data_IF_555928670260
#
_entry.id   IF_555928670260
#
_cell.length_a   1.000
_cell.length_b   1.000
_cell.length_c   1.000
_cell.angle_alpha   90.00
_cell.angle_beta   90.00
_cell.angle_gamma   90.00
#
_symmetry.space_group_name_H-M   'P 1'
#
loop_
_entity.id
_entity.type
_entity.pdbx_description
1 polymer ?
#
# COMPACT_ATOMS: atom_id res chain seq x y z
N UNK A 1 -29.86 -33.33 31.56
CA UNK A 1 -29.49 -32.12 32.30
C UNK A 1 -28.05 -31.49 31.55
N UNK A 2 -28.57 -30.59 31.18
CA UNK A 2 -26.97 -29.78 30.82
C UNK A 2 -25.64 -29.80 30.03
N UNK A 3 -25.83 -29.72 28.42
CA UNK A 3 -24.36 -30.31 27.46
C UNK A 3 -23.79 -28.33 27.64
N UNK A 4 -22.35 -28.13 27.91
CA UNK A 4 -21.94 -26.84 27.68
C UNK A 4 -21.01 -26.49 28.44
N UNK A 5 -20.50 -27.02 28.80
CA UNK A 5 -19.27 -26.49 30.23
C UNK A 5 -17.80 -26.90 29.98
N UNK A 6 -17.52 -27.78 29.16
CA UNK A 6 -16.13 -28.26 28.68
C UNK A 6 -15.61 -27.65 27.00
N UNK A 7 -15.79 -26.52 26.32
CA UNK A 7 -15.80 -25.90 25.44
C UNK A 7 -15.05 -24.69 25.89
N UNK A 8 -15.72 -24.41 26.51
CA UNK A 8 -15.09 -22.60 27.75
C UNK A 8 -13.86 -22.87 28.24
N UNK A 9 -13.48 -24.16 28.96
CA UNK A 9 -12.33 -24.10 29.90
C UNK A 9 -11.20 -24.25 28.98
N UNK A 10 -11.31 -24.32 27.39
CA UNK A 10 -10.36 -24.34 26.43
C UNK A 10 -9.88 -23.25 26.30
N UNK A 11 -10.52 -22.29 25.89
CA UNK A 11 -10.26 -20.71 26.12
C UNK A 11 -9.03 -20.00 26.94
N UNK A 12 -9.39 -20.57 28.03
CA UNK A 12 -9.17 -20.14 29.59
C UNK A 12 -7.70 -19.81 29.66
N UNK A 13 -7.35 -21.82 28.94
CA UNK A 13 -6.04 -22.43 28.75
C UNK A 13 -5.00 -21.29 27.97
N UNK A 14 -5.33 -20.73 27.25
CA UNK A 14 -4.78 -19.86 26.34
C UNK A 14 -3.71 -18.86 26.24
N UNK A 15 -4.17 -18.02 27.86
CA UNK A 15 -3.62 -16.90 28.11
C UNK A 15 -2.10 -17.07 28.29
N UNK A 16 -2.26 -18.22 29.39
CA UNK A 16 -0.57 -18.62 29.90
C UNK A 16 0.18 -19.22 28.43
N UNK A 17 -0.11 -19.66 27.21
CA UNK A 17 0.55 -20.27 26.01
C UNK A 17 0.35 -18.58 24.78
N UNK A 18 -0.66 -17.91 25.10
CA UNK A 18 -0.75 -16.81 24.34
C UNK A 18 0.58 -15.88 24.50
N UNK A 19 0.50 -15.40 25.88
CA UNK A 19 1.51 -14.36 26.42
C UNK A 19 2.81 -14.96 26.28
N UNK A 20 3.82 -16.09 26.36
CA UNK A 20 4.81 -16.16 25.95
C UNK A 20 4.76 -16.14 24.34
N UNK A 21 4.33 -16.00 23.19
CA UNK A 21 3.68 -16.14 22.02
C UNK A 21 4.19 -14.99 22.05
N UNK A 22 3.36 -13.95 22.31
CA UNK A 22 3.35 -13.09 22.54
C UNK A 22 4.32 -12.05 22.54
N UNK A 23 5.27 -12.21 23.90
CA UNK A 23 6.67 -11.70 24.23
C UNK A 23 8.03 -12.41 23.25
N UNK A 24 7.54 -13.45 22.32
CA UNK A 24 8.14 -14.34 21.95
C UNK A 24 8.39 -13.60 20.59
N UNK A 25 7.39 -13.60 19.67
CA UNK A 25 6.82 -12.93 18.60
C UNK A 25 7.57 -11.09 18.82
N UNK A 26 7.12 -10.55 19.66
CA UNK A 26 7.57 -9.00 19.79
C UNK A 26 9.24 -8.97 20.33
N UNK A 27 9.77 -9.95 21.12
CA UNK A 27 11.30 -10.24 21.19
C UNK A 27 11.65 -10.39 19.39
N UNK A 28 11.32 -11.46 19.03
CA UNK A 28 11.74 -11.74 17.36
C UNK A 28 11.33 -10.34 16.62
N UNK A 29 10.44 -10.07 16.59
CA UNK A 29 10.42 -8.82 15.95
C UNK A 29 11.34 -7.35 16.21
N UNK A 30 12.06 -7.46 17.51
CA UNK A 30 13.41 -6.65 17.66
C UNK A 30 14.34 -7.04 17.47
N UNK A 31 14.83 -8.67 17.61
CA UNK A 31 15.78 -8.94 17.37
C UNK A 31 15.82 -9.04 15.56
N UNK A 32 14.74 -8.95 14.73
CA UNK A 32 15.25 -8.87 13.59
C UNK A 32 15.33 -7.34 12.93
N UNK A 33 15.74 -6.73 13.52
CA UNK A 33 15.38 -5.20 13.64
C UNK A 33 14.19 -4.74 12.63
N UNK A 34 12.82 -5.48 12.87
CA UNK A 34 11.99 -5.18 12.31
C UNK A 34 11.86 -3.21 12.03
N UNK A 35 11.38 -2.89 13.00
CA UNK A 35 11.18 -1.47 13.01
C UNK A 35 12.54 -0.12 12.14
N UNK A 36 13.29 -1.18 12.41
CA UNK A 36 14.37 -0.71 11.18
C UNK A 36 14.04 -0.68 9.90
N UNK A 37 13.78 -1.57 9.24
CA UNK A 37 13.24 -2.19 8.23
C UNK A 37 12.00 -0.97 7.60
N UNK A 38 10.99 -1.54 8.40
CA UNK A 38 9.56 -0.20 8.51
C UNK A 38 10.11 1.13 8.43
N UNK A 39 11.08 1.90 9.07
CA UNK A 39 11.38 3.38 8.89
C UNK A 39 12.00 3.46 7.21
N UNK A 40 13.32 2.37 7.41
CA UNK A 40 13.58 2.63 6.19
C UNK A 40 12.23 2.50 5.08
N UNK A 41 11.33 1.50 4.57
CA UNK A 41 10.38 1.57 3.68
C UNK A 41 9.54 2.34 4.03
N UNK A 42 9.26 3.24 4.82
CA UNK A 42 8.77 3.97 4.85
C UNK A 42 9.07 5.63 4.40
N UNK A 43 10.42 5.53 4.56
CA UNK A 43 11.48 6.34 4.29
C UNK A 43 11.86 6.47 2.43
N UNK A 44 11.64 5.33 2.13
CA UNK A 44 11.74 5.28 0.87
C UNK A 44 10.40 5.48 -0.04
N UNK A 45 8.71 5.41 0.49
CA UNK A 45 7.53 5.75 0.50
C UNK A 45 7.11 6.97 0.23
N UNK A 46 7.98 7.85 1.38
CA UNK A 46 7.75 9.27 1.36
C UNK A 46 8.65 9.69 0.25
N UNK A 47 9.69 9.77 0.55
CA UNK A 47 10.07 10.24 -0.98
C UNK A 47 9.90 10.31 -1.86
N UNK A 48 8.92 8.92 -2.71
CA UNK A 48 8.93 8.46 -3.69
C UNK A 48 7.31 9.40 -3.90
N UNK A 49 6.14 9.30 -3.01
CA UNK A 49 5.28 10.25 -3.06
C UNK A 49 4.94 11.55 -4.06
N UNK A 50 6.18 12.43 -3.40
CA UNK A 50 5.88 13.51 -4.49
C UNK A 50 6.46 13.19 -5.85
N UNK A 51 6.92 12.87 -6.36
CA UNK A 51 7.55 12.42 -7.70
C UNK A 51 6.58 11.51 -8.41
N UNK A 52 5.85 10.95 -7.80
CA UNK A 52 4.60 9.81 -8.57
C UNK A 52 3.47 10.92 -8.28
N UNK A 53 2.98 11.65 -6.98
CA UNK A 53 1.89 12.66 -7.56
C UNK A 53 2.26 13.36 -8.77
N UNK A 54 3.68 14.40 -8.83
CA UNK A 54 3.60 14.67 -10.29
C UNK A 54 3.28 13.88 -11.72
N UNK A 55 3.59 12.85 -11.49
CA UNK A 55 3.13 11.90 -13.01
C UNK A 55 1.78 11.68 -12.88
N UNK A 56 1.18 11.18 -11.32
CA UNK A 56 -0.47 11.34 -11.68
C UNK A 56 -0.96 12.77 -11.69
N UNK A 57 -0.56 13.51 -11.26
CA UNK A 57 -1.65 14.71 -11.38
C UNK A 57 -1.14 15.07 -13.45
N UNK A 58 -0.17 15.14 -13.50
CA UNK A 58 0.41 15.27 -14.99
C UNK A 58 -0.91 14.11 -16.04
N UNK A 59 -0.79 13.34 -15.91
CA UNK A 59 -1.21 11.69 -16.58
C UNK A 59 -2.73 12.07 -16.54
N UNK A 60 -3.10 12.52 -14.99
CA UNK A 60 -4.79 13.02 -15.15
C UNK A 60 -5.37 14.48 -15.83
N UNK A 61 -4.05 15.22 -15.89
CA UNK A 61 -4.04 16.59 -16.50
C UNK A 61 -4.44 16.25 -17.99
N UNK A 62 -3.39 15.25 -18.84
CA UNK A 62 -4.26 15.05 -19.93
C UNK A 62 -5.61 15.04 -20.32
N UNK A 63 -6.36 14.22 -19.63
CA UNK A 63 -7.67 14.08 -19.85
C UNK A 63 -8.87 14.58 -19.54
N UNK A 64 -8.74 15.29 -18.03
CA UNK A 64 -9.31 16.33 -17.18
C UNK A 64 -8.82 17.63 -17.27
N UNK A 65 -7.50 18.17 -17.24
CA UNK A 65 -6.88 19.93 -17.30
C UNK A 65 -6.58 20.15 -16.04
N UNK A 66 -5.11 20.20 -16.32
CA UNK A 66 -3.98 20.38 -14.91
C UNK A 66 -4.93 21.09 -13.72
N UNK A 67 -5.22 22.03 -14.60
CA UNK A 67 -5.58 23.17 -13.06
C UNK A 67 -6.98 21.92 -12.03
N UNK A 68 -8.23 20.97 -12.71
CA UNK A 68 -8.94 19.97 -12.33
C UNK A 68 -8.11 19.33 -11.85
N UNK A 69 -6.65 18.47 -12.38
CA UNK A 69 -6.42 17.24 -11.93
C UNK A 69 -5.48 17.65 -10.62
N UNK A 70 -4.91 18.69 -10.57
CA UNK A 70 -4.31 19.32 -9.62
C UNK A 70 -4.89 19.33 -8.26
N UNK A 71 -6.02 19.94 -8.32
CA UNK A 71 -6.98 20.62 -7.05
C UNK A 71 -8.00 19.49 -6.65
N UNK A 72 -8.38 18.07 -7.13
CA UNK A 72 -8.93 16.85 -6.98
C UNK A 72 -8.02 16.16 -6.26
N UNK A 73 -6.83 15.82 -6.61
CA UNK A 73 -5.54 15.10 -6.00
C UNK A 73 -5.11 15.63 -4.71
N UNK A 74 -4.83 17.23 -4.47
CA UNK A 74 -4.37 18.08 -3.50
C UNK A 74 -6.16 17.41 -2.16
N UNK A 75 -6.92 17.95 -2.78
CA UNK A 75 -9.04 17.82 -2.12
C UNK A 75 -8.49 16.22 -1.02
N UNK A 76 -8.45 15.31 -2.19
CA UNK A 76 -7.93 13.50 -1.35
C UNK A 76 -6.92 13.73 -0.56
N UNK A 77 -5.66 14.39 -0.86
CA UNK A 77 -4.99 14.25 -0.19
C UNK A 77 -4.75 14.89 1.39
N UNK A 78 -5.73 15.79 1.54
CA UNK A 78 -6.29 16.76 2.61
C UNK A 78 -6.91 15.76 3.62
N UNK A 79 -7.84 15.17 3.26
CA UNK A 79 -9.34 14.45 3.51
C UNK A 79 -8.35 13.04 4.27
N UNK A 80 -7.54 12.84 3.47
CA UNK A 80 -6.34 11.44 4.11
C UNK A 80 -5.38 11.75 5.06
N UNK A 81 -4.56 12.94 4.78
CA UNK A 81 -2.78 12.92 5.52
C UNK A 81 -3.40 14.58 6.71
N UNK A 82 -4.24 15.03 6.29
CA UNK A 82 -4.45 16.72 6.80
C UNK A 82 -4.07 17.51 6.34
N UNK A 83 -4.58 18.85 6.72
CA UNK A 83 -4.11 19.98 6.12
C UNK A 83 -2.74 20.13 5.72
N UNK A 84 -1.99 19.98 6.57
CA UNK A 84 -0.52 20.31 6.93
C UNK A 84 0.47 19.22 6.24
N UNK A 85 0.24 17.78 6.11
CA UNK A 85 0.90 17.43 4.88
C UNK A 85 0.58 17.73 3.84
N UNK A 86 -0.94 17.58 3.03
CA UNK A 86 -1.44 18.29 1.81
C UNK A 86 -0.78 19.46 1.36
N UNK A 87 -0.14 20.20 2.29
CA UNK A 87 0.36 21.66 2.20
C UNK A 87 1.67 21.48 1.47
N UNK A 88 2.37 20.41 2.62
CA UNK A 88 3.81 20.36 2.12
C UNK A 88 4.03 19.80 0.21
N UNK A 89 3.50 18.55 0.41
CA UNK A 89 2.70 17.63 -1.19
C UNK A 89 2.13 18.63 -2.06
N UNK A 90 1.44 19.87 -2.15
CA UNK A 90 1.30 21.02 -2.66
C UNK A 90 2.40 21.49 -3.29
N UNK A 91 3.21 22.26 -2.24
CA UNK A 91 4.42 22.89 -2.36
C UNK A 91 5.53 22.05 -3.78
N UNK A 92 5.77 21.09 -3.27
CA UNK A 92 6.31 20.15 -3.83
C UNK A 92 5.76 19.67 -5.13
N UNK A 93 4.62 20.02 -5.47
CA UNK A 93 3.68 19.88 -7.11
C UNK A 93 3.76 20.85 -7.53
N UNK A 94 3.45 22.09 -6.94
CA UNK A 94 3.60 23.14 -7.91
C UNK A 94 4.96 23.70 -8.04
N UNK A 95 5.93 23.62 -7.09
CA UNK A 95 7.47 23.59 -7.72
C UNK A 95 8.23 23.16 -8.83
N UNK A 96 7.62 21.87 -8.65
CA UNK A 96 8.17 20.98 -10.16
C UNK A 96 7.15 21.57 -11.42
N UNK A 97 6.13 22.12 -11.77
CA UNK A 97 5.41 22.83 -12.08
C UNK A 97 5.93 24.54 -13.12
N UNK A 98 7.35 25.01 -12.50
CA UNK A 98 7.86 25.82 -12.33
C UNK A 98 8.60 26.47 -12.86
N UNK A 99 9.71 25.58 -13.37
CA UNK A 99 11.59 25.78 -12.92
C UNK A 99 12.44 25.17 -14.28
N UNK A 100 11.42 24.62 -14.99
CA UNK A 100 12.78 23.80 -16.03
C UNK A 100 11.63 23.64 -17.23
N UNK A 101 12.77 23.78 -18.34
CA UNK A 101 12.78 23.07 -19.64
C UNK A 101 12.08 22.12 -19.35
N UNK A 102 10.64 21.20 -20.11
CA UNK A 102 9.92 20.56 -19.92
C UNK A 102 10.87 19.09 -19.84
N UNK A 103 11.29 18.97 -20.52
CA UNK A 103 12.28 17.69 -20.95
C UNK A 103 12.99 17.30 -19.86
N UNK A 104 13.62 18.11 -19.24
CA UNK A 104 14.91 17.74 -18.31
C UNK A 104 14.41 17.64 -16.86
N UNK A 105 13.15 18.19 -16.20
CA UNK A 105 12.87 18.16 -15.51
C UNK A 105 11.87 17.30 -14.72
N UNK A 106 10.94 16.50 -16.05
CA UNK A 106 10.55 15.20 -16.52
C UNK A 106 11.47 13.94 -16.11
N UNK A 107 12.59 14.42 -16.80
CA UNK A 107 13.06 13.17 -16.91
C UNK A 107 13.73 13.01 -15.46
N UNK A 108 14.58 13.98 -14.65
CA UNK A 108 15.04 13.98 -13.30
C UNK A 108 13.65 13.18 -12.51
N UNK A 109 12.66 14.18 -12.40
CA UNK A 109 11.49 13.63 -11.72
C UNK A 109 11.27 11.98 -11.75
N UNK A 110 10.88 11.37 -12.70
CA UNK A 110 10.71 10.42 -13.42
C UNK A 110 12.04 9.06 -12.55
N UNK A 111 13.27 9.92 -12.85
CA UNK A 111 14.14 9.38 -12.25
C UNK A 111 14.26 9.28 -11.12
N UNK A 112 14.47 9.85 -9.89
CA UNK A 112 14.17 9.92 -9.10
C UNK A 112 12.86 9.46 -8.50
N UNK A 113 11.64 9.30 -8.85
CA UNK A 113 10.23 8.50 -8.87
C UNK A 113 11.02 6.77 -9.17
N UNK A 114 11.44 6.63 -9.84
CA UNK A 114 11.50 5.32 -10.58
C UNK A 114 12.84 4.70 -9.46
N UNK A 115 13.74 5.51 -8.88
CA UNK A 115 14.95 4.84 -7.62
C UNK A 115 14.23 4.66 -6.30
N UNK A 116 13.37 6.05 -6.15
CA UNK A 116 12.61 5.52 -5.03
C UNK A 116 11.95 4.77 -4.69
N UNK A 117 11.32 4.26 -5.83
CA UNK A 117 9.45 3.31 -5.98
C UNK A 117 10.57 1.85 -5.93
N UNK A 118 11.73 1.86 -6.76
CA UNK A 118 12.72 0.81 -6.53
C UNK A 118 13.35 0.38 -5.14
N UNK A 119 13.34 1.10 -5.03
CA UNK A 119 14.73 1.63 -3.55
C UNK A 119 13.33 0.56 -2.28
N UNK A 120 12.35 0.86 -2.38
CA UNK A 120 10.87 0.52 -1.25
C UNK A 120 10.71 -0.90 -1.35
N UNK A 121 10.57 -1.60 -3.02
CA UNK A 121 10.42 -2.73 -3.17
C UNK A 121 11.91 -3.43 -2.82
N UNK A 122 12.99 -3.03 -2.75
CA UNK A 122 13.94 -3.84 -2.62
C UNK A 122 13.95 -3.89 -0.85
N UNK A 123 13.14 -2.38 -0.75
CA UNK A 123 13.79 -2.55 1.02
C UNK A 123 12.69 -3.44 1.62
N UNK A 124 11.27 -3.75 0.98
CA UNK A 124 10.02 -4.53 0.98
C UNK A 124 10.71 -6.11 1.04
N UNK A 125 11.35 -6.49 -0.39
CA UNK A 125 11.41 -8.13 -0.76
C UNK A 125 12.57 -8.39 0.52
N UNK A 126 14.18 -7.46 0.95
CA UNK A 126 14.82 -7.68 1.86
C UNK A 126 14.20 -7.99 3.35
N UNK A 127 12.88 -6.62 3.72
CA UNK A 127 12.55 -7.20 4.69
C UNK A 127 11.36 -9.05 4.96
N UNK A 128 10.82 -9.09 4.02
CA UNK A 128 10.33 -10.43 4.04
C UNK A 128 11.24 -11.48 3.89
N UNK A 129 12.25 -11.45 3.14
CA UNK A 129 13.21 -12.49 2.89
C UNK A 129 13.87 -12.70 4.07
N UNK A 130 14.12 -11.49 5.52
CA UNK A 130 14.79 -11.39 6.45
C UNK A 130 14.05 -12.41 7.94
N UNK A 131 12.34 -11.94 7.11
CA UNK A 131 11.74 -12.20 8.14
C UNK A 131 11.56 -14.04 8.51
N UNK A 132 11.17 -14.39 6.68
CA UNK A 132 11.05 -15.46 6.17
C UNK A 132 12.31 -16.26 6.42
N UNK A 133 13.83 -15.92 6.75
CA UNK A 133 15.10 -16.52 6.93
C UNK A 133 15.19 -17.17 5.35
N UNK A 134 14.72 -16.27 4.55
CA UNK A 134 15.38 -17.27 2.99
C UNK A 134 16.50 -17.18 2.79
N UNK A 135 17.09 -17.34 2.39
CA UNK A 135 18.48 -17.47 2.06
C UNK A 135 18.69 -17.05 0.64
N UNK A 136 19.14 -16.12 0.66
CA UNK A 136 19.85 -15.29 -0.91
C UNK A 136 20.31 -16.62 -1.96
N UNK A 137 19.19 -17.11 -3.23
CA UNK A 137 20.29 -17.83 -3.74
C UNK A 137 21.13 -17.03 -4.53
N UNK A 138 22.61 -17.27 -4.60
CA UNK A 138 23.88 -16.57 -4.96
C UNK A 138 23.50 -16.77 -7.15
N UNK A 139 22.45 -16.32 -7.72
CA UNK A 139 22.43 -16.25 -9.06
C UNK A 139 23.07 -15.12 -9.63
N UNK A 140 23.27 -15.49 -10.84
CA UNK A 140 23.93 -14.01 -11.53
C UNK A 140 23.37 -12.84 -11.38
N UNK A 141 23.73 -11.83 -11.46
CA UNK A 141 23.35 -10.37 -10.80
C UNK A 141 22.54 -10.20 -11.80
N UNK A 142 22.86 -10.19 -13.00
CA UNK A 142 21.75 -9.58 -14.27
C UNK A 142 20.14 -10.50 -14.13
N UNK A 143 19.95 -11.68 -14.44
CA UNK A 143 18.78 -12.43 -13.76
C UNK A 143 18.40 -12.39 -12.98
N UNK A 144 19.01 -11.95 -11.72
CA UNK A 144 18.26 -11.91 -10.48
C UNK A 144 17.34 -10.09 -10.64
N UNK A 145 18.18 -9.21 -10.91
CA UNK A 145 17.76 -7.92 -10.93
C UNK A 145 16.41 -8.10 -12.10
N UNK A 146 16.81 -8.49 -13.45
CA UNK A 146 15.54 -8.45 -14.65
C UNK A 146 14.20 -9.22 -13.75
N UNK A 147 14.56 -10.23 -13.11
CA UNK A 147 13.56 -11.14 -12.01
C UNK A 147 12.68 -10.72 -11.27
N UNK A 148 13.37 -9.88 -10.31
CA UNK A 148 13.32 -8.96 -9.69
C UNK A 148 11.90 -7.95 -10.31
N UNK A 149 12.44 -6.87 -10.82
CA UNK A 149 11.85 -6.00 -11.56
C UNK A 149 11.03 -6.53 -12.34
N UNK A 150 10.72 -7.78 -12.43
CA UNK A 150 9.29 -8.36 -13.65
C UNK A 150 8.14 -8.61 -12.45
N UNK A 151 8.67 -9.10 -11.29
CA UNK A 151 7.96 -8.98 -10.15
C UNK A 151 7.26 -8.30 -9.47
N UNK A 152 8.00 -7.07 -8.94
CA UNK A 152 7.83 -5.91 -8.91
C UNK A 152 6.59 -5.39 -9.88
N UNK A 153 7.06 -4.90 -10.84
CA UNK A 153 5.70 -4.52 -12.35
C UNK A 153 4.76 -5.19 -11.92
N UNK A 154 4.93 -6.57 -12.15
CA UNK A 154 3.46 -7.81 -11.85
C UNK A 154 2.73 -7.43 -11.05
N UNK A 155 3.30 -7.03 -9.19
CA UNK A 155 2.49 -6.65 -8.19
C UNK A 155 2.32 -4.93 -8.65
N UNK A 156 2.88 -3.88 -8.91
CA UNK A 156 1.86 -2.94 -8.95
C UNK A 156 1.05 -3.14 -9.78
N UNK A 157 1.21 -3.41 -11.28
CA UNK A 157 0.54 -3.75 -12.19
C UNK A 157 -1.09 -4.45 -11.42
N UNK A 158 -0.70 -5.10 -10.70
CA UNK A 158 -1.69 -6.32 -9.91
C UNK A 158 -2.47 -5.33 -9.04
N UNK A 159 -2.19 -4.61 -8.30
CA UNK A 159 -2.49 -4.01 -6.97
C UNK A 159 -3.31 -2.86 -7.93
N UNK A 160 -2.83 -2.34 -8.94
CA UNK A 160 -3.29 -0.86 -9.44
C UNK A 160 -4.61 -1.65 -9.93
N UNK A 161 -4.87 -2.25 -10.84
CA UNK A 161 -6.22 -3.51 -11.64
C UNK A 161 -7.04 -3.76 -9.97
N UNK A 162 -6.04 -4.12 -9.20
CA UNK A 162 -7.17 -4.65 -8.43
C UNK A 162 -7.92 -3.14 -7.21
N UNK A 163 -6.99 -2.43 -7.27
CA UNK A 163 -7.62 -0.76 -6.59
C UNK A 163 -8.67 -0.61 -7.64
N UNK A 164 -8.80 -0.27 -8.95
CA UNK A 164 -9.14 0.21 -9.65
C UNK A 164 -10.85 -0.67 -9.73
N UNK A 165 -10.86 -2.11 -9.99
CA UNK A 165 -11.89 -2.87 -9.54
C UNK A 165 -12.62 -2.64 -8.73
N UNK A 166 -12.15 -2.15 -6.60
CA UNK A 166 -12.07 -2.05 -6.07
C UNK A 166 -13.21 -0.68 -6.18
N UNK A 167 -12.48 0.38 -7.08
CA UNK A 167 -13.27 1.52 -6.83
C UNK A 167 -14.63 1.84 -7.94
N UNK A 168 -14.36 0.83 -9.07
CA UNK A 168 -16.06 0.53 -9.59
C UNK A 168 -16.65 -0.15 -8.51
N UNK A 169 -16.31 -0.83 -8.22
CA UNK A 169 -17.42 -1.78 -6.94
C UNK A 169 -17.92 -0.98 -5.98
N UNK A 170 -17.15 -0.27 -5.09
CA UNK A 170 -17.58 0.79 -4.44
C UNK A 170 -18.62 1.36 -4.76
N UNK A 171 -18.13 2.20 -6.09
CA UNK A 171 -18.81 2.99 -6.13
C UNK A 171 -20.22 2.34 -6.62
N UNK A 172 -20.62 1.18 -7.51
CA UNK A 172 -21.54 0.47 -8.24
C UNK A 172 -22.64 -0.26 -6.82
N UNK A 173 -22.00 0.03 -5.67
CA UNK A 173 -22.37 -0.16 -4.38
C UNK A 173 -23.00 0.74 -3.95
N UNK A 174 -22.06 1.72 -3.71
CA UNK A 174 -22.79 3.51 -3.34
C UNK A 174 -23.86 3.96 -4.36
N UNK A 175 -23.51 3.10 -5.63
CA UNK A 175 -24.68 4.53 -6.28
C UNK A 175 -26.14 3.19 -6.51
N UNK A 176 -26.13 2.14 -6.31
CA UNK A 176 -26.94 1.02 -6.12
C UNK A 176 -27.40 1.09 -4.81
N UNK A 177 -26.94 1.89 -3.68
CA UNK A 177 -27.64 1.97 -2.45
C UNK A 177 -28.58 3.79 -2.49
N UNK A 178 -28.01 4.18 -3.69
CA UNK A 178 -29.04 4.86 -3.58
C UNK A 178 -30.78 4.98 -3.84
N UNK A 179 -30.57 3.79 -4.73
CA UNK A 179 -32.17 3.45 -4.76
C UNK A 179 -32.98 2.66 -4.45
N UNK A 180 -31.87 1.68 -3.30
CA UNK A 180 -32.67 0.97 -2.28
C UNK A 180 -32.12 1.24 -0.52
N UNK A 181 -31.52 2.17 -0.84
CA UNK A 181 -30.96 2.87 0.97
C UNK A 181 -31.61 3.42 1.75
N UNK A 182 -32.97 3.44 1.33
CA UNK A 182 -33.67 4.06 2.81
C UNK A 182 -34.39 2.29 3.23
N UNK A 183 -34.69 1.34 2.92
CA UNK A 183 -34.76 0.64 3.38
C UNK A 183 -33.96 -0.12 4.17
N UNK A 184 -32.53 -0.47 3.70
CA UNK A 184 -31.65 -1.16 4.44
C UNK A 184 -30.09 -0.47 4.84
N UNK A 185 -30.02 0.56 5.44
CA UNK A 185 -28.77 1.36 5.19
C UNK A 185 -27.35 -0.07 5.72
N UNK A 186 -27.83 -0.24 6.92
CA UNK A 186 -26.73 -1.42 7.67
C UNK A 186 -26.21 -2.41 6.65
N UNK A 187 -27.07 -3.13 5.73
CA UNK A 187 -26.63 -4.31 4.33
C UNK A 187 -25.30 -3.51 3.63
N UNK A 188 -25.52 -2.39 3.03
CA UNK A 188 -24.26 -1.71 2.33
C UNK A 188 -22.95 -1.54 3.36
N UNK A 189 -23.15 -1.30 4.02
CA UNK A 189 -22.12 -0.62 5.14
C UNK A 189 -21.28 -2.08 5.19
N UNK A 190 -21.78 -2.90 5.71
CA UNK A 190 -21.42 -4.22 6.19
C UNK A 190 -20.70 -4.85 4.70
N UNK A 191 -21.22 -5.04 3.43
CA UNK A 191 -21.28 -5.08 2.22
C UNK A 191 -19.88 -4.57 1.53
N UNK A 192 -19.63 -3.14 1.83
CA UNK A 192 -18.50 -1.97 1.50
C UNK A 192 -16.71 -2.54 2.66
N UNK A 193 -17.84 -2.50 4.32
CA UNK A 193 -16.43 -3.25 5.08
C UNK A 193 -15.78 -4.61 4.66
N UNK A 194 -17.14 -5.38 3.81
CA UNK A 194 -16.43 -6.57 3.60
C UNK A 194 -15.70 -6.85 2.31
N UNK A 195 -16.23 -6.14 1.46
CA UNK A 195 -14.82 -5.86 0.66
C UNK A 195 -13.90 -4.78 0.37
N UNK A 196 -14.16 -4.18 1.20
CA UNK A 196 -12.54 -3.28 1.67
C UNK A 196 -11.52 -4.40 2.36
N UNK A 197 -12.11 -4.90 3.63
CA UNK A 197 -11.20 -6.03 4.32
C UNK A 197 -10.85 -7.02 3.44
N UNK A 198 -12.18 -8.03 2.19
CA UNK A 198 -11.21 -8.77 1.05
C UNK A 198 -10.06 -7.81 0.22
N UNK A 199 -9.99 -6.96 -0.22
CA UNK A 199 -9.53 -6.24 -1.09
C UNK A 199 -8.00 -6.14 -0.18
N UNK A 200 -8.12 -5.43 1.27
CA UNK A 200 -6.98 -5.45 1.78
C UNK A 200 -6.09 -6.75 2.08
N UNK A 201 -7.09 -7.69 2.32
CA UNK A 201 -6.29 -9.49 2.58
C UNK A 201 -5.90 -9.85 1.28
N UNK A 202 -6.05 -9.78 0.07
CA UNK A 202 -5.73 -10.21 -1.01
C UNK A 202 -4.65 -9.23 -1.41
N UNK A 203 -4.66 -8.30 -1.18
CA UNK A 203 -3.13 -7.08 -1.32
C UNK A 203 -2.12 -7.80 -0.48
N UNK A 204 -2.56 -7.94 0.75
CA UNK A 204 -1.64 -8.57 1.50
C UNK A 204 -0.96 -10.24 1.19
N UNK A 205 -2.32 -10.74 1.16
CA UNK A 205 -1.59 -12.50 0.36
C UNK A 205 -0.90 -11.76 -0.82
N UNK A 206 -1.28 -11.27 -1.63
CA UNK A 206 -0.22 -11.44 -2.60
C UNK A 206 0.99 -10.79 -2.59
N UNK A 207 0.69 -9.88 -1.71
CA UNK A 207 2.58 -9.38 -1.52
C UNK A 207 3.42 -10.32 -0.64
N UNK A 208 2.75 -11.21 0.08
CA UNK A 208 3.25 -12.80 1.20
C UNK A 208 3.54 -13.72 0.30
N UNK A 209 2.92 -13.98 -0.89
CA UNK A 209 2.79 -14.98 -1.42
C UNK A 209 4.23 -14.92 -3.24
N UNK A 210 4.24 -13.71 -3.36
CA UNK A 210 4.53 -13.55 -4.38
C UNK A 210 6.26 -12.41 -4.42
N UNK A 211 6.14 -12.47 -2.88
CA UNK A 211 7.87 -11.09 -3.13
C UNK A 211 8.65 -12.07 -2.45
N UNK A 212 8.46 -13.02 -1.73
CA UNK A 212 9.61 -13.88 -0.57
C UNK A 212 10.16 -14.43 -2.29
N UNK A 213 12.00 -14.79 -2.19
CA UNK A 213 12.23 -15.49 -3.21
C UNK A 213 12.80 -16.61 -2.94
#
# INVERSE_FOLDING_TARGET
MKPGLSAVSKAFASIKVIWPLLKDSSSAWFQDNAPSMGAALTFYAILSLAPVLIVATAIAGIGFGQKVAEAEVLRHLQTLVGETSARLLRAAILSANRRLPGVIASTIGIGTMLVGASGAFVELQDALNKIWRVERKSGGFLLHAIRQRFLSFSLVLGTGVLLLLSLVASTALGGAGGSMGHLLPWRVFILESALSFGVVSLLLALIFKLLPD
#
